data_IF_720255324679
#
_entry.id   IF_720255324679
#
_cell.length_a   1.000
_cell.length_b   1.000
_cell.length_c   1.000
_cell.angle_alpha   90.00
_cell.angle_beta   90.00
_cell.angle_gamma   90.00
#
_symmetry.space_group_name_H-M   'P 1'
#
loop_
_entity.id
_entity.type
_entity.pdbx_description
1 polymer ?
#
# COMPACT_ATOMS: atom_id res chain seq x y z
N UNK A 1 56.31 38.96 24.48
CA UNK A 1 55.71 37.30 23.98
C UNK A 1 56.47 36.34 24.42
N UNK A 2 56.58 35.63 25.24
CA UNK A 2 57.59 34.53 25.06
C UNK A 2 56.82 33.42 24.37
N UNK A 3 57.74 33.44 23.22
CA UNK A 3 57.61 31.95 22.29
C UNK A 3 58.05 30.87 22.93
N UNK A 4 56.87 29.84 23.54
CA UNK A 4 56.84 28.94 23.91
C UNK A 4 57.82 28.10 23.30
N UNK A 5 59.28 27.96 23.47
CA UNK A 5 60.06 26.69 23.29
C UNK A 5 59.06 24.90 23.19
N UNK A 6 58.44 25.05 22.08
CA UNK A 6 58.31 24.03 21.63
C UNK A 6 59.09 22.86 21.52
N UNK A 7 58.66 21.88 22.80
CA UNK A 7 59.61 20.50 23.16
C UNK A 7 60.08 19.96 21.81
N UNK A 8 61.31 19.28 20.96
CA UNK A 8 62.00 18.98 20.05
C UNK A 8 60.67 17.65 19.49
N UNK A 9 60.32 16.95 20.53
CA UNK A 9 59.38 16.33 20.72
C UNK A 9 57.85 16.25 19.82
N UNK A 10 57.66 17.11 20.41
CA UNK A 10 55.91 17.97 19.77
C UNK A 10 55.94 17.62 18.55
N UNK A 11 54.87 16.72 18.24
CA UNK A 11 55.19 15.99 17.10
C UNK A 11 54.46 17.48 16.13
N UNK A 12 55.49 17.54 14.99
CA UNK A 12 54.85 19.14 14.24
C UNK A 12 54.14 18.99 12.92
N UNK A 13 53.03 17.54 12.89
CA UNK A 13 51.74 17.44 12.22
C UNK A 13 51.01 16.86 13.10
N UNK A 14 49.80 17.71 13.51
CA UNK A 14 48.23 16.20 14.19
C UNK A 14 47.58 16.47 12.70
N UNK A 15 47.21 15.21 12.47
CA UNK A 15 46.16 15.45 11.11
C UNK A 15 45.19 16.51 11.22
N UNK A 16 44.23 16.40 10.45
CA UNK A 16 43.52 17.93 10.82
C UNK A 16 41.73 17.11 11.12
N UNK A 17 41.53 15.90 11.06
CA UNK A 17 41.04 15.14 11.42
C UNK A 17 40.41 14.56 13.05
N UNK A 18 41.64 14.92 13.65
CA UNK A 18 42.11 14.34 14.80
C UNK A 18 42.17 15.63 15.57
N UNK A 19 41.10 15.48 17.33
CA UNK A 19 40.90 16.29 17.92
C UNK A 19 41.99 17.81 18.35
N UNK A 20 41.54 18.95 18.28
CA UNK A 20 42.42 19.75 18.22
C UNK A 20 42.47 20.69 19.88
N UNK A 21 43.45 21.02 19.69
CA UNK A 21 43.59 21.75 21.03
C UNK A 21 42.70 23.34 21.29
N UNK A 22 42.01 23.84 20.45
CA UNK A 22 41.15 24.35 20.44
C UNK A 22 39.91 23.94 21.35
N UNK A 23 39.49 22.62 21.37
CA UNK A 23 38.53 21.60 21.39
C UNK A 23 37.73 21.50 20.04
N UNK A 24 38.11 21.52 19.19
CA UNK A 24 37.37 21.27 17.88
C UNK A 24 37.71 20.15 16.76
N UNK A 25 37.02 19.55 16.90
CA UNK A 25 36.71 17.88 16.23
C UNK A 25 35.88 17.78 15.17
N UNK A 26 36.63 17.46 13.97
CA UNK A 26 36.40 18.05 12.72
C UNK A 26 35.25 16.15 12.72
N UNK A 27 35.98 15.33 12.98
CA UNK A 27 35.86 14.02 12.63
C UNK A 27 34.58 13.79 13.16
N UNK A 28 34.37 14.05 14.99
CA UNK A 28 33.18 14.09 15.21
C UNK A 28 32.19 14.59 14.72
N UNK A 29 32.28 15.85 14.65
CA UNK A 29 31.16 17.19 14.00
C UNK A 29 30.80 16.45 12.85
N UNK A 30 31.13 15.79 11.82
CA UNK A 30 30.71 15.37 10.56
C UNK A 30 30.23 13.91 10.87
N UNK A 31 30.89 12.76 11.41
CA UNK A 31 30.31 11.87 11.85
C UNK A 31 28.73 12.26 12.37
N UNK A 32 28.60 12.74 13.43
CA UNK A 32 27.37 12.79 13.77
C UNK A 32 26.48 13.66 13.12
N UNK A 33 26.54 14.42 12.27
CA UNK A 33 25.88 14.75 10.95
C UNK A 33 25.19 13.69 10.13
N UNK A 34 26.51 13.02 9.69
CA UNK A 34 26.44 12.08 8.77
C UNK A 34 25.66 10.97 9.56
N UNK A 35 25.30 10.66 11.01
CA UNK A 35 24.50 9.28 11.54
C UNK A 35 22.83 10.25 11.46
N UNK A 36 23.05 11.63 11.97
CA UNK A 36 21.71 12.02 11.86
C UNK A 36 20.98 11.84 10.41
N UNK A 37 21.82 11.94 9.56
CA UNK A 37 21.30 12.03 7.88
C UNK A 37 20.83 10.76 8.01
N UNK A 38 21.94 10.08 8.02
CA UNK A 38 21.54 8.21 7.75
C UNK A 38 20.17 7.57 8.44
N UNK A 39 20.16 8.26 9.79
CA UNK A 39 18.91 8.00 10.41
C UNK A 39 17.40 8.61 10.17
N UNK A 40 17.57 9.65 9.48
CA UNK A 40 16.50 10.30 9.01
C UNK A 40 16.38 9.58 7.44
N UNK A 41 17.14 9.18 6.80
CA UNK A 41 17.22 8.26 5.62
C UNK A 41 16.68 7.39 6.01
N UNK A 42 17.00 6.31 6.44
CA UNK A 42 16.44 5.13 7.14
C UNK A 42 15.16 5.27 7.67
N UNK A 43 14.64 6.48 8.56
CA UNK A 43 13.10 6.71 8.81
C UNK A 43 12.19 6.48 7.86
N UNK A 44 12.76 7.83 6.85
CA UNK A 44 12.06 8.34 5.54
C UNK A 44 11.80 6.79 4.84
N UNK A 45 13.11 6.00 4.65
CA UNK A 45 12.89 5.04 4.00
C UNK A 45 11.66 3.81 4.77
N UNK A 46 11.97 3.80 5.91
CA UNK A 46 11.37 2.80 6.69
C UNK A 46 9.40 3.33 6.58
N UNK A 47 9.14 4.64 6.71
CA UNK A 47 7.92 4.97 6.35
C UNK A 47 7.45 5.20 5.01
N UNK A 48 8.04 5.04 4.36
CA UNK A 48 7.49 5.03 2.79
C UNK A 48 7.79 3.40 2.22
N UNK A 49 8.41 2.47 2.80
CA UNK A 49 8.23 1.28 2.62
C UNK A 49 6.82 0.35 3.30
N UNK A 50 6.17 0.87 4.67
CA UNK A 50 4.96 0.73 5.26
C UNK A 50 3.89 1.36 4.27
N UNK A 51 4.03 2.84 4.15
CA UNK A 51 2.97 3.26 3.05
C UNK A 51 1.97 2.39 1.82
N UNK A 52 3.36 1.37 1.78
CA UNK A 52 2.86 0.74 0.38
C UNK A 52 2.06 -0.04 0.18
N UNK A 53 1.58 -0.98 1.27
CA UNK A 53 0.52 -1.94 1.27
C UNK A 53 -0.73 -0.80 1.24
N UNK A 54 -0.48 0.12 2.37
CA UNK A 54 -1.82 1.58 2.34
C UNK A 54 -2.16 1.44 0.76
N UNK A 55 -1.46 2.48 0.22
CA UNK A 55 -1.67 2.63 -0.98
C UNK A 55 -2.56 1.60 -2.12
N UNK A 56 -1.89 0.05 -1.63
CA UNK A 56 -2.30 -0.91 -2.64
C UNK A 56 -3.78 -1.17 -2.35
N UNK A 57 -3.83 -1.00 -0.88
CA UNK A 57 -5.25 -1.08 -0.66
C UNK A 57 -6.50 -0.24 -1.22
N UNK A 58 -6.30 0.82 -1.43
CA UNK A 58 -6.76 1.62 -1.92
C UNK A 58 -6.91 1.72 -3.65
N UNK A 59 -5.93 1.26 -4.65
CA UNK A 59 -6.28 1.13 -5.64
C UNK A 59 -7.30 -0.33 -6.37
N UNK A 60 -8.05 -1.14 -5.41
CA UNK A 60 -8.63 -1.99 -5.77
C UNK A 60 -10.32 -2.02 -4.86
N UNK A 61 -11.14 -2.00 -5.32
CA UNK A 61 -12.37 -1.47 -4.26
C UNK A 61 -13.25 -2.68 -4.13
N UNK A 62 -12.22 -3.83 -3.55
CA UNK A 62 -12.71 -5.16 -2.99
C UNK A 62 -12.07 -4.73 -1.27
N UNK A 63 -13.15 -5.47 -0.26
CA UNK A 63 -12.85 -5.36 1.27
C UNK A 63 -11.43 -5.93 1.54
N UNK A 64 -11.11 -6.77 0.61
CA UNK A 64 -9.92 -8.05 1.26
C UNK A 64 -8.67 -7.02 1.06
N UNK A 65 -8.13 -5.65 0.14
CA UNK A 65 -7.56 -5.08 0.32
C UNK A 65 -7.84 -3.77 1.48
N UNK A 66 -8.81 -3.86 1.89
CA UNK A 66 -8.67 -2.93 3.21
C UNK A 66 -8.43 -3.61 4.29
N UNK A 67 -8.29 -4.70 4.67
CA UNK A 67 -7.47 -5.63 5.49
C UNK A 67 -5.81 -5.64 5.24
N UNK A 68 -5.26 -5.75 4.10
CA UNK A 68 -3.88 -5.07 4.00
C UNK A 68 -4.11 -3.99 4.62
N UNK A 69 -4.63 -2.41 4.91
CA UNK A 69 -3.99 -1.49 5.37
C UNK A 69 -4.48 -1.58 7.01
N UNK A 70 -5.10 -1.73 7.25
CA UNK A 70 -5.42 -2.37 8.77
C UNK A 70 -4.04 -2.94 8.95
N UNK A 71 -3.58 -3.80 8.40
CA UNK A 71 -2.93 -4.85 8.70
C UNK A 71 -1.10 -3.85 9.13
N UNK A 72 -1.40 -3.12 7.88
CA UNK A 72 0.27 -2.06 7.33
C UNK A 72 -0.17 -0.54 8.56
N UNK A 73 -1.47 -0.21 8.69
CA UNK A 73 -1.38 0.74 10.16
C UNK A 73 -1.13 -0.13 11.37
N UNK A 74 -1.39 -1.03 12.15
CA UNK A 74 -1.11 -1.65 12.86
C UNK A 74 0.73 -2.21 13.03
N UNK A 75 1.09 -2.53 12.07
CA UNK A 75 2.51 -2.78 11.78
C UNK A 75 3.43 -1.43 12.48
N UNK A 76 2.77 0.00 12.16
CA UNK A 76 3.00 0.91 11.65
C UNK A 76 3.54 1.58 13.55
N UNK A 77 1.56 1.44 14.09
CA UNK A 77 1.70 1.55 15.22
C UNK A 77 2.35 1.00 16.58
N UNK A 78 2.47 -0.42 15.87
CA UNK A 78 3.05 -1.56 17.07
C UNK A 78 5.06 -1.57 16.74
N UNK A 79 5.22 -0.99 15.39
CA UNK A 79 6.55 -1.38 14.58
C UNK A 79 6.93 -3.21 15.25
N UNK A 80 5.79 -3.51 14.94
CA UNK A 80 5.67 -5.68 14.54
C UNK A 80 5.59 -5.67 13.48
N UNK A 81 7.10 -5.79 12.95
CA UNK A 81 7.27 -6.58 11.69
C UNK A 81 6.61 -8.10 11.34
N UNK A 82 6.07 -8.19 12.25
CA UNK A 82 4.75 -10.18 11.61
C UNK A 82 3.75 -9.19 11.52
N UNK A 83 3.10 -7.88 11.40
CA UNK A 83 1.83 -7.71 10.67
C UNK A 83 2.57 -6.91 9.44
N UNK A 84 3.57 -6.20 9.24
CA UNK A 84 4.17 -5.87 7.97
C UNK A 84 3.78 -7.25 6.86
N UNK A 85 4.82 -8.02 7.43
CA UNK A 85 4.93 -9.74 6.97
C UNK A 85 3.60 -10.57 6.48
N UNK A 86 3.02 -10.20 7.13
CA UNK A 86 1.17 -10.65 7.40
C UNK A 86 0.78 -9.97 6.25
N UNK A 87 0.74 -8.49 5.73
CA UNK A 87 -0.15 -7.97 5.03
C UNK A 87 0.64 -8.57 3.61
N UNK A 88 2.14 -8.25 3.11
CA UNK A 88 2.58 -9.04 1.86
C UNK A 88 2.04 -10.10 1.82
N UNK A 89 1.98 -11.28 3.03
CA UNK A 89 1.19 -12.86 2.38
C UNK A 89 -0.05 -12.41 2.21
N UNK A 90 -1.13 -11.62 2.69
CA UNK A 90 -2.36 -11.07 2.35
C UNK A 90 -2.79 -10.75 1.04
N UNK A 91 -1.28 -9.67 0.63
CA UNK A 91 -1.89 -9.16 -0.55
C UNK A 91 -1.32 -10.05 -1.59
N UNK A 92 -0.16 -11.14 -1.57
CA UNK A 92 -0.28 -11.87 -2.47
C UNK A 92 -0.98 -12.74 -2.89
N UNK A 93 -2.20 -13.29 -2.07
CA UNK A 93 -2.97 -13.96 -2.56
C UNK A 93 -4.72 -13.11 -2.64
N UNK A 94 -4.58 -13.33 -3.77
CA UNK A 94 -6.05 -12.68 -4.31
C UNK A 94 -7.45 -13.76 -3.83
N UNK A 95 -8.07 -13.74 -2.77
CA UNK A 95 -9.17 -14.13 -2.67
C UNK A 95 -10.19 -14.09 -3.52
N UNK A 96 -10.48 -14.88 -4.32
CA UNK A 96 -11.92 -15.13 -5.23
C UNK A 96 -12.94 -14.67 -4.80
N UNK A 97 -13.66 -13.63 -5.22
CA UNK A 97 -15.15 -13.43 -4.99
C UNK A 97 -16.19 -14.22 -4.90
N UNK A 98 -16.13 -15.42 -4.43
CA UNK A 98 -17.19 -16.05 -3.93
C UNK A 98 -18.41 -16.22 -4.15
N UNK A 99 -18.99 -15.05 -3.46
CA UNK A 99 -20.53 -14.34 -3.60
C UNK A 99 -21.11 -14.61 -4.98
N UNK A 100 -20.09 -13.52 -6.28
CA UNK A 100 -20.68 -13.53 -7.49
C UNK A 100 -21.29 -14.59 -8.12
N UNK A 101 -20.65 -15.67 -7.64
CA UNK A 101 -20.93 -17.15 -8.84
C UNK A 101 -22.08 -17.54 -8.10
N UNK A 102 -22.18 -16.93 -6.54
CA UNK A 102 -23.79 -18.05 -6.24
C UNK A 102 -24.65 -17.30 -6.37
N UNK A 103 -24.45 -15.56 -6.56
CA UNK A 103 -25.67 -14.46 -6.81
C UNK A 103 -26.01 -14.92 -8.21
N UNK A 104 -25.24 -14.97 -9.05
CA UNK A 104 -25.13 -15.37 -10.60
C UNK A 104 -26.47 -17.00 -10.90
N UNK A 105 -25.98 -17.94 -9.71
CA UNK A 105 -26.60 -18.86 -9.64
C UNK A 105 -28.14 -18.35 -9.45
N UNK A 106 -28.05 -17.60 -8.20
CA UNK A 106 -29.42 -17.58 -7.17
C UNK A 106 -30.44 -16.62 -8.19
N UNK A 107 -29.52 -15.54 -9.27
CA UNK A 107 -30.42 -15.05 -10.79
C UNK A 107 -30.92 -15.71 -11.80
N UNK A 108 -29.97 -17.21 -11.75
CA UNK A 108 -30.38 -17.80 -13.81
C UNK A 108 -31.45 -18.72 -12.78
N UNK A 109 -31.63 -19.29 -11.63
CA UNK A 109 -32.94 -19.68 -10.96
C UNK A 109 -34.28 -18.73 -11.16
N UNK A 110 -34.19 -18.01 -10.76
CA UNK A 110 -35.06 -16.99 -10.47
C UNK A 110 -35.53 -16.58 -11.87
N UNK A 111 -34.74 -16.30 -12.85
CA UNK A 111 -35.39 -16.09 -14.22
C UNK A 111 -35.68 -17.46 -14.47
N UNK A 112 -35.83 -18.54 -14.66
CA UNK A 112 -36.31 -19.99 -14.96
C UNK A 112 -37.47 -19.80 -14.38
N UNK A 113 -37.65 -19.44 -12.79
CA UNK A 113 -38.95 -19.53 -12.48
C UNK A 113 -40.03 -18.37 -13.11
N UNK A 114 -39.39 -17.73 -13.82
CA UNK A 114 -40.38 -16.19 -14.07
C UNK A 114 -40.80 -16.40 -15.39
N UNK A 115 -40.35 -17.17 -16.46
CA UNK A 115 -40.24 -17.74 -17.68
C UNK A 115 -41.84 -18.61 -17.83
N UNK A 116 -42.40 -18.83 -17.08
CA UNK A 116 -43.89 -19.32 -17.06
C UNK A 116 -44.38 -18.30 -18.27
N UNK A 117 -44.86 -19.53 -19.54
CA UNK A 117 -45.44 -18.73 -20.56
C UNK A 117 -46.08 -17.65 -20.39
N UNK A 118 -46.34 -16.40 -20.47
CA UNK A 118 -47.32 -15.40 -20.82
C UNK A 118 -48.66 -16.55 -21.78
N UNK A 119 -49.35 -17.03 -21.34
CA UNK A 119 -50.77 -17.30 -22.33
C UNK A 119 -50.97 -16.40 -23.51
N UNK A 120 -50.66 -17.33 -24.66
CA UNK A 120 -51.09 -16.69 -25.60
C UNK A 120 -52.15 -15.74 -25.71
N UNK A 121 -51.57 -14.67 -25.79
CA UNK A 121 -52.89 -13.20 -26.20
C UNK A 121 -54.28 -13.55 -27.15
N UNK A 122 -55.56 -13.67 -26.24
CA UNK A 122 -56.25 -14.27 -27.16
C UNK A 122 -56.46 -13.86 -28.63
N UNK A 123 -56.35 -14.84 -29.45
CA UNK A 123 -56.14 -14.22 -30.94
C UNK A 123 -57.49 -13.41 -31.27
N UNK A 124 -57.60 -12.34 -31.53
CA UNK A 124 -58.72 -11.37 -31.88
C UNK A 124 -58.91 -12.10 -33.41
N UNK A 125 -60.15 -12.70 -33.44
CA UNK A 125 -60.64 -13.16 -34.85
C UNK A 125 -60.54 -11.95 -35.70
N UNK A 126 -60.00 -12.67 -36.68
CA UNK A 126 -59.80 -11.81 -37.87
C UNK A 126 -61.26 -11.22 -38.60
N UNK A 127 -62.00 -10.27 -38.72
CA UNK A 127 -63.11 -9.74 -39.45
C UNK A 127 -62.62 -10.14 -40.51
N UNK A 128 -63.83 -11.02 -41.55
CA UNK A 128 -63.68 -11.12 -42.54
C UNK A 128 -64.19 -9.86 -43.50
N UNK A 129 -62.94 -9.63 -44.35
CA UNK A 129 -63.24 -8.27 -45.03
C UNK A 129 -64.63 -9.02 -46.01
N UNK A 130 -65.68 -8.62 -46.05
CA UNK A 130 -66.74 -8.61 -46.91
C UNK A 130 -66.37 -7.62 -48.24
N UNK A 131 -66.20 -8.77 -49.53
CA UNK A 131 -65.98 -8.12 -50.69
C UNK A 131 -67.29 -7.70 -50.68
N UNK A 132 -67.96 -6.38 -51.08
CA UNK A 132 -68.32 -5.74 -52.32
C UNK A 132 -68.24 -5.85 -53.58
N UNK A 133 -68.92 -6.62 -54.65
CA UNK A 133 -68.53 -6.13 -55.63
C UNK A 133 -69.51 -7.19 -56.75
N UNK A 134 -70.54 -6.78 -57.17
CA UNK A 134 -71.71 -6.33 -58.34
C UNK A 134 -71.65 -7.63 -59.41
#
# INVERSE_FOLDING_TARGET
MSTADLHPMAAGHIPSYVTQADGSDFLLTFMFVFTVLVIVLIGVGYFTLHSIPEKIAHESNHPQFQLVGILALLALFTHNGLFWVAAILVAGFQFPDVAAPLRAIADAIRSLGNQRPEDPAPTQPAEPTAQQEH
#
